data_IF_562119248343
#
_entry.id   IF_562119248343
#
_cell.length_a   1.000
_cell.length_b   1.000
_cell.length_c   1.000
_cell.angle_alpha   90.00
_cell.angle_beta   90.00
_cell.angle_gamma   90.00
#
_symmetry.space_group_name_H-M   'P 1'
#
loop_
_entity.id
_entity.type
_entity.pdbx_description
1 polymer ?
#
# COMPACT_ATOMS: atom_id res chain seq x y z
N UNK A 1 20.70 0.83 -24.17
CA UNK A 1 20.11 1.83 -22.73
C UNK A 1 20.60 1.72 -21.94
N UNK A 2 20.85 2.98 -21.55
CA UNK A 2 21.85 3.47 -20.26
C UNK A 2 20.60 3.06 -19.17
N UNK A 3 20.80 1.80 -18.68
CA UNK A 3 19.73 1.14 -17.71
C UNK A 3 19.59 1.87 -16.23
N UNK A 4 20.86 2.51 -15.99
CA UNK A 4 20.12 3.50 -14.71
C UNK A 4 19.57 4.60 -14.79
N UNK A 5 19.51 5.61 -16.16
CA UNK A 5 19.14 6.66 -16.68
C UNK A 5 17.16 5.72 -16.39
N UNK A 6 17.33 5.21 -17.32
CA UNK A 6 15.67 4.47 -17.58
C UNK A 6 14.89 3.92 -15.77
N UNK A 7 15.92 3.31 -14.91
CA UNK A 7 15.36 2.79 -13.88
C UNK A 7 14.87 3.89 -13.16
N UNK A 8 16.10 5.12 -12.99
CA UNK A 8 15.41 6.41 -11.81
C UNK A 8 14.26 7.15 -12.32
N UNK A 9 13.90 7.31 -14.00
CA UNK A 9 12.62 7.74 -14.45
C UNK A 9 11.62 6.42 -14.38
N UNK A 10 12.15 5.67 -14.00
CA UNK A 10 10.39 4.94 -13.34
C UNK A 10 10.11 4.69 -11.94
N UNK A 11 12.05 4.77 -10.74
CA UNK A 11 11.99 4.82 -9.71
C UNK A 11 11.05 6.29 -9.02
N UNK A 12 12.01 7.22 -9.12
CA UNK A 12 12.02 8.32 -8.73
C UNK A 12 10.24 8.93 -8.71
N UNK A 13 9.92 8.87 -9.85
CA UNK A 13 8.38 9.20 -9.68
C UNK A 13 7.21 7.92 -8.94
N UNK A 14 7.84 7.04 -8.87
CA UNK A 14 7.40 6.12 -8.09
C UNK A 14 6.99 6.41 -6.18
N UNK A 15 8.48 6.38 -6.40
CA UNK A 15 8.45 6.86 -4.69
C UNK A 15 7.79 7.80 -4.19
N UNK A 16 8.13 9.02 -5.02
CA UNK A 16 7.36 10.31 -4.48
C UNK A 16 6.28 10.63 -4.38
N UNK A 17 5.31 9.50 -5.38
CA UNK A 17 3.62 9.57 -5.25
C UNK A 17 3.32 8.93 -4.21
N UNK A 18 4.26 7.76 -3.72
CA UNK A 18 4.37 7.26 -2.19
C UNK A 18 4.69 7.78 -1.34
N UNK A 19 5.44 8.47 -1.29
CA UNK A 19 5.57 9.78 0.07
C UNK A 19 4.44 10.72 -0.26
N UNK A 20 3.99 11.28 -0.61
CA UNK A 20 2.99 12.17 -1.25
C UNK A 20 1.64 11.57 -0.38
N UNK A 21 1.45 10.34 -0.85
CA UNK A 21 0.22 9.55 0.10
C UNK A 21 0.29 9.32 1.08
N UNK A 22 1.72 9.33 1.80
CA UNK A 22 1.69 9.08 3.24
C UNK A 22 1.43 10.39 3.89
N UNK A 23 2.14 11.61 3.26
CA UNK A 23 1.32 13.17 3.85
C UNK A 23 0.33 13.38 3.58
N UNK A 24 -0.33 12.82 3.05
CA UNK A 24 -1.66 13.23 2.14
C UNK A 24 -2.35 12.86 3.43
N UNK A 25 -2.56 11.51 3.91
CA UNK A 25 -2.97 10.80 5.19
C UNK A 25 -2.70 11.70 6.05
N UNK A 26 -2.16 12.21 6.50
CA UNK A 26 -1.70 13.10 7.73
C UNK A 26 -2.69 14.31 7.67
N UNK A 27 -2.90 15.09 6.39
CA UNK A 27 -3.04 16.22 6.09
C UNK A 27 -4.81 15.90 6.03
N UNK A 28 -5.52 14.54 5.56
CA UNK A 28 -6.96 14.26 5.92
C UNK A 28 -7.17 13.99 7.23
N UNK A 29 -6.63 13.27 8.08
CA UNK A 29 -6.74 13.14 9.27
C UNK A 29 -6.62 14.76 10.27
N UNK A 30 -6.28 15.61 9.69
CA UNK A 30 -6.24 17.11 10.36
C UNK A 30 -7.13 17.65 9.88
N UNK A 31 -7.79 17.61 8.81
CA UNK A 31 -9.13 18.35 8.38
C UNK A 31 -10.03 18.10 9.48
N UNK A 32 -10.41 16.52 9.42
CA UNK A 32 -11.61 15.53 10.33
C UNK A 32 -11.29 15.65 11.71
N UNK A 33 -9.77 15.66 12.38
CA UNK A 33 -9.27 16.12 13.44
C UNK A 33 -9.60 17.37 13.72
N UNK A 34 -9.47 18.07 13.46
CA UNK A 34 -9.71 19.62 13.81
C UNK A 34 -11.22 20.15 13.81
N UNK A 35 -12.40 19.53 12.85
CA UNK A 35 -13.62 19.88 12.39
C UNK A 35 -14.44 19.23 13.09
N UNK A 36 -14.28 17.75 13.27
CA UNK A 36 -15.53 16.84 13.54
C UNK A 36 -14.70 16.54 15.45
N UNK A 37 -13.66 16.74 15.52
CA UNK A 37 -12.75 16.49 17.01
C UNK A 37 -12.34 14.96 17.38
N UNK A 38 -12.49 14.41 18.08
CA UNK A 38 -11.62 13.25 18.52
C UNK A 38 -12.44 11.94 18.21
N UNK A 39 -13.99 11.88 18.13
CA UNK A 39 -15.01 10.85 17.55
C UNK A 39 -14.77 10.67 16.23
N UNK A 40 -14.38 11.91 15.28
CA UNK A 40 -14.32 11.69 13.90
C UNK A 40 -12.92 11.21 13.57
N UNK A 41 -12.04 11.58 14.11
CA UNK A 41 -10.83 10.79 13.50
C UNK A 41 -11.03 9.20 14.51
N UNK A 42 -11.11 8.87 15.13
CA UNK A 42 -11.71 7.35 15.99
C UNK A 42 -12.48 6.86 15.11
N UNK A 43 -13.54 7.40 14.29
CA UNK A 43 -14.37 6.24 13.38
C UNK A 43 -13.40 6.12 12.03
N UNK A 44 -13.11 7.23 11.80
CA UNK A 44 -11.85 6.87 10.42
C UNK A 44 -11.10 5.91 10.75
N UNK A 45 -10.19 5.70 12.08
CA UNK A 45 -9.27 4.71 12.22
C UNK A 45 -9.95 3.73 12.02
N UNK A 46 -11.25 3.26 13.14
CA UNK A 46 -11.95 2.25 12.74
C UNK A 46 -12.64 1.72 11.40
N UNK A 47 -12.68 2.81 10.53
CA UNK A 47 -13.20 2.42 9.08
C UNK A 47 -12.13 2.31 8.09
N UNK A 48 -11.25 2.40 8.50
CA UNK A 48 -10.04 2.72 7.48
C UNK A 48 -9.51 1.30 7.26
N UNK A 49 -9.80 0.14 7.89
CA UNK A 49 -9.90 -1.42 7.32
C UNK A 49 -10.68 -1.82 5.97
N UNK A 50 -11.57 -0.91 6.21
CA UNK A 50 -12.64 -1.06 4.80
C UNK A 50 -11.97 -0.42 4.29
N UNK A 51 -11.84 0.84 3.95
CA UNK A 51 -11.49 1.62 2.83
C UNK A 51 -9.81 1.00 2.43
N UNK A 52 -8.85 0.11 2.98
CA UNK A 52 -7.76 -0.17 2.61
C UNK A 52 -8.15 -1.77 1.71
N UNK A 53 -9.14 -2.12 2.23
CA UNK A 53 -9.91 -3.54 1.26
C UNK A 53 -9.95 -3.08 -0.04
N UNK A 54 -10.69 -2.20 -0.53
CA UNK A 54 -11.10 -1.51 -1.51
C UNK A 54 -9.42 -1.25 -2.46
N UNK A 55 -8.67 -0.29 -1.96
CA UNK A 55 -7.08 0.01 -2.35
C UNK A 55 -6.66 -1.11 -2.71
N UNK A 56 -6.82 -2.09 -1.76
CA UNK A 56 -5.90 -3.46 -2.17
C UNK A 56 -6.61 -4.30 -3.55
N UNK A 57 -8.00 -4.30 -3.52
CA UNK A 57 -8.25 -4.76 -4.56
C UNK A 57 -8.41 -4.14 -6.01
N UNK A 58 -7.93 -2.64 -5.99
CA UNK A 58 -7.86 -1.83 -7.26
C UNK A 58 -6.05 -2.51 -7.51
N UNK A 59 -5.32 -2.29 -6.72
CA UNK A 59 -3.95 -1.98 -6.20
C UNK A 59 -3.93 -3.79 -7.31
N UNK A 60 -4.56 -4.95 -6.53
CA UNK A 60 -4.36 -6.14 -6.76
C UNK A 60 -4.82 -6.47 -8.34
N UNK A 61 -5.86 -6.14 -8.95
CA UNK A 61 -6.03 -6.47 -10.05
C UNK A 61 -5.27 -5.61 -11.11
N UNK A 62 -5.02 -4.22 -10.74
CA UNK A 62 -4.07 -3.12 -11.16
C UNK A 62 -2.91 -4.07 -11.81
N UNK A 63 -2.08 -4.26 -10.75
CA UNK A 63 -0.91 -4.53 -10.51
C UNK A 63 -0.78 -6.38 -11.63
N UNK A 64 -1.54 -7.02 -11.01
CA UNK A 64 -1.90 -8.32 -11.85
C UNK A 64 -2.04 -8.53 -13.34
N UNK A 65 -2.64 -7.30 -13.62
CA UNK A 65 -3.11 -7.08 -15.39
C UNK A 65 -1.76 -6.46 -16.26
N UNK A 66 -1.64 -5.50 -15.52
CA UNK A 66 -0.07 -4.44 -15.85
C UNK A 66 1.19 -5.26 -15.60
N UNK A 67 1.39 -6.33 -15.05
CA UNK A 67 2.03 -6.95 -15.12
C UNK A 67 2.39 -8.48 -16.50
N UNK A 68 1.39 -8.92 -16.08
CA UNK A 68 1.32 -9.60 -17.25
C UNK A 68 0.87 -8.72 -18.71
N UNK A 69 0.67 -7.80 -18.73
CA UNK A 69 0.39 -7.04 -20.16
C UNK A 69 2.36 -6.83 -20.35
N UNK A 70 3.09 -6.43 -19.39
CA UNK A 70 4.20 -6.02 -19.88
C UNK A 70 4.89 -7.14 -20.32
N UNK A 71 4.90 -8.32 -19.69
CA UNK A 71 5.87 -9.72 -20.04
C UNK A 71 5.34 -10.30 -21.13
N UNK A 72 3.87 -9.85 -21.85
CA UNK A 72 3.44 -10.45 -22.87
C UNK A 72 4.00 -9.69 -24.28
N UNK A 73 3.97 -7.96 -23.44
CA UNK A 73 3.60 -7.24 -24.57
C UNK A 73 5.74 -7.33 -24.95
N UNK A 74 6.30 -7.42 -24.28
CA UNK A 74 8.21 -7.60 -24.00
C UNK A 74 8.54 -8.65 -24.80
N UNK A 75 7.34 -9.99 -24.69
CA UNK A 75 7.64 -11.17 -25.74
C UNK A 75 7.06 -11.33 -27.12
N UNK A 76 6.29 -10.23 -27.27
CA UNK A 76 6.17 -9.71 -28.82
C UNK A 76 4.38 -9.95 -28.82
N UNK A 77 3.78 -10.66 -27.69
CA UNK A 77 2.71 -11.18 -28.00
C UNK A 77 1.53 -10.28 -27.65
N UNK A 78 1.64 -8.58 -28.46
CA UNK A 78 0.67 -7.65 -28.45
C UNK A 78 -0.57 -8.02 -27.94
N UNK A 79 -1.34 -8.76 -29.06
CA UNK A 79 -2.89 -9.70 -28.50
C UNK A 79 -3.14 -9.80 -27.48
N UNK A 80 -2.30 -10.76 -27.19
CA UNK A 80 -2.65 -11.16 -25.77
C UNK A 80 -2.43 -10.50 -24.89
N UNK A 81 -1.57 -9.58 -24.77
CA UNK A 81 -1.52 -8.46 -23.88
C UNK A 81 -2.68 -7.47 -23.64
N UNK A 82 -2.95 -7.12 -24.81
CA UNK A 82 -4.83 -5.91 -24.55
C UNK A 82 -5.50 -6.99 -23.86
N UNK A 83 -5.59 -8.46 -23.57
CA UNK A 83 -7.01 -9.52 -23.31
C UNK A 83 -6.66 -9.15 -21.35
N UNK A 84 -5.26 -8.72 -20.77
CA UNK A 84 -5.14 -8.64 -19.75
C UNK A 84 -5.38 -7.05 -19.01
N UNK A 85 -5.54 -6.64 -20.20
CA UNK A 85 -6.26 -4.73 -20.25
C UNK A 85 -7.36 -4.93 -20.06
N UNK A 86 -8.07 -5.74 -21.05
CA UNK A 86 -9.40 -5.70 -20.72
C UNK A 86 -9.88 -6.87 -19.45
N UNK A 87 -9.36 -7.81 -19.58
CA UNK A 87 -9.51 -8.78 -18.02
C UNK A 87 -9.61 -8.11 -16.83
N UNK A 88 -8.23 -6.98 -16.64
CA UNK A 88 -8.11 -6.66 -15.49
C UNK A 88 -9.56 -5.32 -15.29
N UNK A 89 -9.64 -4.96 -16.70
CA UNK A 89 -11.11 -3.89 -16.37
C UNK A 89 -12.16 -4.14 -16.01
N UNK A 90 -12.42 -5.63 -16.45
CA UNK A 90 -13.80 -6.10 -16.40
C UNK A 90 -13.96 -6.55 -14.92
N UNK A 91 -12.46 -7.39 -14.22
CA UNK A 91 -12.54 -7.46 -12.79
C UNK A 91 -12.57 -6.23 -12.14
N UNK A 92 -12.07 -5.40 -12.53
CA UNK A 92 -12.53 -3.76 -11.56
C UNK A 92 -13.65 -3.55 -11.25
N UNK A 93 -14.86 -3.78 -12.79
CA UNK A 93 -15.93 -3.02 -12.75
C UNK A 93 -16.33 -4.42 -12.14
N UNK A 94 -16.21 -5.78 -11.52
CA UNK A 94 -16.92 -6.91 -11.03
C UNK A 94 -16.77 -6.84 -9.80
N UNK A 95 -15.41 -6.29 -9.42
CA UNK A 95 -15.01 -6.08 -8.07
C UNK A 95 -15.78 -4.88 -7.24
N UNK A 96 -15.27 -3.98 -7.82
CA UNK A 96 -16.36 -2.37 -7.68
C UNK A 96 -17.82 -2.74 -7.30
N UNK A 97 -18.51 -3.10 -8.37
CA UNK A 97 -19.67 -3.24 -8.03
C UNK A 97 -20.34 -4.12 -6.67
N UNK A 98 -19.57 -5.73 -6.66
CA UNK A 98 -19.83 -6.53 -5.77
C UNK A 98 -19.26 -5.76 -4.21
N UNK A 99 -18.49 -4.67 -4.39
CA UNK A 99 -17.67 -3.93 -2.90
C UNK A 99 -18.72 -3.06 -2.71
N UNK A 100 -19.19 -2.10 -3.53
CA UNK A 100 -20.53 -1.10 -3.63
C UNK A 100 -21.56 -2.60 -2.95
N UNK A 101 -22.35 -3.08 -3.61
CA UNK A 101 -23.27 -3.80 -2.74
C UNK A 101 -22.89 -4.25 -0.75
N UNK A 102 -21.99 -5.13 -1.01
CA UNK A 102 -21.53 -5.72 0.02
C UNK A 102 -21.18 -4.76 1.00
N UNK A 103 -20.20 -4.34 0.90
CA UNK A 103 -19.90 -2.88 2.16
C UNK A 103 -20.73 -1.95 2.39
N UNK A 104 -21.95 -1.47 1.46
CA UNK A 104 -22.97 -0.50 1.73
C UNK A 104 -24.16 -1.19 2.57
N UNK A 105 -24.51 -2.17 2.32
CA UNK A 105 -25.23 -2.93 3.20
C UNK A 105 -24.44 -3.63 4.48
N UNK A 106 -23.78 -3.73 4.40
CA UNK A 106 -22.99 -4.34 5.89
C UNK A 106 -22.08 -3.60 6.51
N UNK A 107 -22.12 -2.44 5.93
CA UNK A 107 -21.01 -1.08 6.64
C UNK A 107 -21.15 -1.29 8.63
N UNK A 108 -22.29 -1.36 9.40
CA UNK A 108 -22.79 -1.22 10.16
C UNK A 108 -22.23 -2.39 10.52
N UNK A 109 -22.26 -3.31 10.33
CA UNK A 109 -22.40 -4.81 11.15
C UNK A 109 -20.36 -4.97 10.94
N UNK A 110 -20.08 -4.62 9.95
CA UNK A 110 -18.62 -4.65 9.70
C UNK A 110 -17.91 -3.66 10.91
N UNK A 111 -18.13 -2.75 10.97
CA UNK A 111 -18.25 -1.25 11.73
C UNK A 111 -18.06 -2.12 13.19
N UNK A 112 -19.23 -2.49 13.81
CA UNK A 112 -19.74 -3.00 14.78
C UNK A 112 -18.27 -3.97 15.60
N UNK A 113 -18.19 -4.74 14.45
CA UNK A 113 -17.75 -6.15 14.15
C UNK A 113 -15.90 -5.62 15.07
N UNK A 114 -15.60 -4.46 14.47
CA UNK A 114 -14.29 -3.53 14.61
C UNK A 114 -14.57 -2.71 15.67
N UNK A 115 -15.25 -2.80 16.72
CA UNK A 115 -15.40 -2.32 17.62
C UNK A 115 -15.86 -1.05 17.70
N UNK A 116 -16.80 -0.78 16.67
CA UNK A 116 -17.40 0.62 16.71
C UNK A 116 -18.99 1.15 17.52
N UNK A 117 -19.20 1.30 18.71
CA UNK A 117 -20.89 1.99 19.35
C UNK A 117 -20.54 3.10 19.20
N UNK A 118 -22.17 3.44 19.78
CA UNK A 118 -22.99 4.68 20.12
C UNK A 118 -22.66 6.07 18.71
N UNK A 119 -22.00 6.74 19.29
CA UNK A 119 -21.49 8.19 18.07
C UNK A 119 -20.59 7.79 17.32
N UNK A 120 -19.60 6.78 17.53
CA UNK A 120 -18.33 6.36 16.38
C UNK A 120 -19.20 5.10 15.31
N UNK A 121 -19.97 4.71 15.86
CA UNK A 121 -20.79 3.62 14.83
C UNK A 121 -21.32 4.62 13.68
N UNK A 122 -22.09 5.45 14.37
CA UNK A 122 -22.70 6.02 13.28
C UNK A 122 -22.23 7.35 12.64
N UNK A 123 -20.76 7.80 13.44
CA UNK A 123 -20.31 8.70 12.02
C UNK A 123 -19.29 7.90 11.17
N UNK A 124 -18.72 7.02 11.48
CA UNK A 124 -18.18 6.07 10.80
C UNK A 124 -19.04 5.21 9.65
N UNK A 125 -19.99 4.55 9.88
CA UNK A 125 -20.90 4.42 9.15
C UNK A 125 -21.60 5.58 7.78
N UNK A 126 -21.49 6.31 8.32
CA UNK A 126 -22.12 7.53 7.55
C UNK A 126 -20.48 7.83 6.56
N UNK A 127 -19.71 7.69 6.90
CA UNK A 127 -18.51 8.00 6.13
C UNK A 127 -18.22 6.81 5.01
N UNK A 128 -18.58 5.45 5.80
CA UNK A 128 -18.42 4.51 4.49
C UNK A 128 -19.47 3.92 3.72
N UNK A 129 -20.50 4.30 4.31
CA UNK A 129 -21.35 3.94 2.78
C UNK A 129 -21.45 5.28 1.69
N UNK A 130 -20.34 6.63 2.07
CA UNK A 130 -19.94 7.56 0.68
C UNK A 130 -19.10 6.77 0.08
N UNK A 131 -18.08 6.62 0.60
CA UNK A 131 -16.88 5.25 0.00
C UNK A 131 -17.52 4.06 -0.59
N UNK A 132 -18.32 3.76 -0.15
CA UNK A 132 -18.95 2.30 -0.72
C UNK A 132 -19.66 2.91 -2.12
N UNK A 133 -20.08 3.92 -2.01
CA UNK A 133 -20.88 4.26 -3.11
C UNK A 133 -19.88 4.75 -4.33
N UNK A 134 -18.79 5.35 -3.94
CA UNK A 134 -17.50 5.46 -4.80
C UNK A 134 -16.47 4.67 -5.08
N UNK A 135 -17.17 3.13 -4.73
CA UNK A 135 -15.92 2.58 -4.53
C UNK A 135 -15.39 1.50 -6.13
N UNK A 136 -16.32 2.09 -7.05
CA UNK A 136 -16.07 2.56 -8.48
C UNK A 136 -14.37 3.34 -8.68
N UNK A 137 -14.33 4.68 -8.37
CA UNK A 137 -13.77 5.27 -8.40
C UNK A 137 -11.90 5.26 -7.44
N UNK A 138 -12.73 4.62 -6.28
CA UNK A 138 -11.08 4.07 -5.66
C UNK A 138 -10.80 2.91 -6.23
N UNK A 139 -11.65 1.76 -6.64
CA UNK A 139 -10.50 0.56 -7.20
C UNK A 139 -10.31 0.96 -8.86
N UNK A 140 -10.83 1.54 -8.94
CA UNK A 140 -10.04 2.32 -10.84
C UNK A 140 -8.84 3.61 -10.55
N UNK A 141 -9.14 4.14 -9.64
CA UNK A 141 -8.14 5.04 -8.91
C UNK A 141 -6.62 4.68 -8.75
N UNK A 142 -6.82 3.65 -7.55
CA UNK A 142 -5.45 2.90 -7.17
C UNK A 142 -5.61 1.74 -8.66
N UNK A 143 -6.28 0.94 -8.62
CA UNK A 143 -5.64 -0.09 -10.29
C UNK A 143 -5.45 0.41 -11.44
N UNK A 144 -5.72 1.89 -12.28
CA UNK A 144 -4.71 1.89 -13.10
C UNK A 144 -3.31 2.64 -13.12
N UNK A 145 -3.19 3.04 -11.86
CA UNK A 145 -1.97 3.64 -11.69
C UNK A 145 -0.97 2.47 -11.96
N UNK A 146 -0.65 1.58 -11.54
CA UNK A 146 -0.19 0.34 -12.43
C UNK A 146 0.12 0.23 -13.59
N UNK A 147 -0.85 0.59 -14.26
CA UNK A 147 -1.04 0.29 -16.17
C UNK A 147 -0.55 1.11 -16.70
N UNK A 148 -0.57 2.43 -16.27
CA UNK A 148 0.61 3.79 -16.67
C UNK A 148 1.69 3.68 -16.27
N UNK A 149 2.02 3.36 -15.21
CA UNK A 149 3.43 2.90 -14.98
C UNK A 149 4.20 1.56 -15.85
N UNK A 150 3.20 0.53 -16.56
CA UNK A 150 3.56 -0.14 -17.49
C UNK A 150 3.38 -0.04 -18.84
N UNK A 151 2.79 0.82 -18.91
CA UNK A 151 2.95 1.50 -20.38
C UNK A 151 3.67 2.95 -20.46
N UNK A 152 5.09 2.68 -19.34
CA UNK A 152 5.80 4.16 -19.78
C UNK A 152 5.99 4.61 -18.90
N UNK A 153 4.67 5.33 -18.25
CA UNK A 153 4.41 6.51 -17.83
C UNK A 153 4.54 6.57 -16.41
N UNK A 154 5.57 6.56 -15.89
CA UNK A 154 5.38 6.80 -14.35
C UNK A 154 5.35 8.21 -13.74
N UNK A 155 5.91 9.05 -14.64
CA UNK A 155 5.72 10.49 -14.51
C UNK A 155 4.18 10.65 -14.60
N UNK A 156 3.74 10.46 -15.37
CA UNK A 156 2.11 10.45 -15.90
C UNK A 156 1.02 10.16 -14.31
N UNK A 157 1.81 8.59 -13.95
CA UNK A 157 1.00 8.03 -12.75
C UNK A 157 1.63 8.93 -11.05
N UNK A 158 2.51 9.53 -11.43
CA UNK A 158 2.44 10.60 -10.26
C UNK A 158 1.26 11.67 -10.56
N UNK A 159 1.82 12.47 -11.58
CA UNK A 159 1.02 13.66 -11.93
C UNK A 159 -0.23 13.33 -11.53
N UNK A 160 -1.47 11.90 -11.78
CA UNK A 160 -2.29 11.47 -11.63
C UNK A 160 -2.39 11.47 -10.27
N UNK A 161 -1.81 10.90 -9.75
CA UNK A 161 -1.82 10.65 -7.62
C UNK A 161 -1.75 12.13 -7.09
N UNK A 162 -1.02 13.29 -7.42
CA UNK A 162 -0.99 14.35 -7.29
C UNK A 162 -2.21 15.16 -7.50
N UNK A 163 -2.54 14.83 -8.66
CA UNK A 163 -3.59 15.87 -8.86
C UNK A 163 -4.93 15.24 -8.17
N UNK A 164 -5.58 14.00 -8.04
CA UNK A 164 -6.34 13.26 -6.66
C UNK A 164 -5.96 13.99 -5.60
N UNK A 165 -4.91 13.62 -5.02
CA UNK A 165 -4.37 14.27 -3.66
C UNK A 165 -4.79 16.23 -3.47
N UNK A 166 -4.28 16.89 -4.21
CA UNK A 166 -4.66 17.94 -4.04
C UNK A 166 -6.11 18.69 -4.00
N UNK A 167 -6.72 17.78 -5.06
CA UNK A 167 -8.36 17.80 -4.82
C UNK A 167 -8.92 17.42 -4.31
N UNK A 168 -8.25 16.24 -3.17
CA UNK A 168 -8.87 16.09 -1.87
C UNK A 168 -9.07 16.74 -1.04
N UNK A 169 -7.40 17.34 -0.90
CA UNK A 169 -7.03 18.33 -0.01
C UNK A 169 -7.97 19.85 0.29
N UNK A 170 -8.00 20.01 -1.46
CA UNK A 170 -9.02 21.19 -1.62
C UNK A 170 -10.80 21.29 -1.01
N UNK A 171 -10.84 20.17 -1.09
CA UNK A 171 -12.15 19.51 -0.99
C UNK A 171 -12.72 18.90 0.48
N UNK A 172 -11.68 18.76 0.66
CA UNK A 172 -11.67 18.71 2.73
C UNK A 172 -11.78 19.79 3.17
N UNK A 173 -11.01 21.22 2.74
CA UNK A 173 -10.83 22.45 3.43
C UNK A 173 -12.36 22.82 2.95
N UNK A 174 -12.78 22.38 1.56
CA UNK A 174 -13.94 23.42 1.61
C UNK A 174 -15.59 22.27 2.21
N UNK A 175 -15.28 20.97 2.07
CA UNK A 175 -16.54 20.53 2.56
C UNK A 175 -17.05 19.73 4.22
N UNK A 176 -14.74 19.67 4.71
CA UNK A 176 -15.54 19.57 5.91
C UNK A 176 -15.61 20.78 6.90
N UNK A 177 -13.83 21.78 6.57
CA UNK A 177 -14.14 22.57 7.39
C UNK A 177 -15.12 23.98 7.14
N UNK A 178 -14.95 24.60 5.53
CA UNK A 178 -15.93 25.93 5.45
C UNK A 178 -17.50 25.68 5.27
N UNK A 179 -17.73 24.44 4.69
CA UNK A 179 -19.48 23.87 4.70
C UNK A 179 -19.70 22.92 5.90
N UNK A 180 -18.93 22.77 6.98
CA UNK A 180 -19.40 21.98 8.31
C UNK A 180 -20.02 20.24 7.86
N UNK A 181 -19.67 19.53 6.39
CA UNK A 181 -20.38 18.91 6.04
C UNK A 181 -19.85 17.36 6.92
N UNK A 182 -19.20 17.30 7.69
CA UNK A 182 -18.45 16.02 8.79
C UNK A 182 -18.22 15.21 8.05
N UNK A 183 -18.24 14.29 8.56
CA UNK A 183 -17.84 12.77 7.52
C UNK A 183 -18.29 12.59 6.73
N UNK A 184 -19.65 12.85 5.70
CA UNK A 184 -19.79 13.02 4.43
C UNK A 184 -19.03 13.58 3.81
N UNK A 185 -18.88 15.28 4.37
CA UNK A 185 -17.92 15.74 3.43
C UNK A 185 -16.48 15.32 3.61
N UNK A 186 -15.79 14.59 4.29
CA UNK A 186 -14.29 14.17 4.11
C UNK A 186 -14.77 12.59 3.13
N UNK A 187 -15.81 11.64 3.32
CA UNK A 187 -15.54 11.21 2.38
C UNK A 187 -16.25 11.17 0.97
N UNK A 188 -16.84 12.25 0.43
CA UNK A 188 -16.96 13.12 -0.50
C UNK A 188 -15.62 13.52 -1.02
N UNK A 189 -14.51 14.27 -0.60
CA UNK A 189 -13.61 14.35 -0.53
C UNK A 189 -12.59 13.17 -1.11
N UNK A 190 -12.75 12.54 -0.25
CA UNK A 190 -11.92 11.17 -1.08
C UNK A 190 -12.34 10.72 -1.91
N UNK A 191 -13.74 10.35 -2.17
CA UNK A 191 -13.79 9.65 -3.30
C UNK A 191 -13.95 10.32 -4.70
N UNK A 192 -13.58 11.79 -4.55
CA UNK A 192 -13.41 12.67 -5.72
C UNK A 192 -12.04 12.24 -6.02
N UNK A 193 -11.16 12.74 -5.21
CA UNK A 193 -10.03 12.90 -5.64
C UNK A 193 -10.04 11.59 -6.09
N UNK A 194 -9.86 10.07 -6.02
CA UNK A 194 -9.76 8.82 -6.48
C UNK A 194 -10.57 8.94 -7.77
N UNK A 195 -11.82 9.94 -7.67
CA UNK A 195 -11.82 10.19 -9.56
C UNK A 195 -11.03 10.62 -10.30
N UNK A 196 -10.67 11.84 -9.82
CA UNK A 196 -9.62 12.52 -10.48
C UNK A 196 -8.51 11.87 -11.24
N UNK A 197 -7.75 11.27 -10.08
CA UNK A 197 -6.33 10.32 -10.14
C UNK A 197 -7.26 9.17 -11.32
N UNK A 198 -8.42 8.88 -11.24
CA UNK A 198 -9.37 7.90 -12.50
C UNK A 198 -9.42 8.51 -13.74
N UNK A 199 -9.73 9.54 -13.26
CA UNK A 199 -9.88 10.19 -15.02
C UNK A 199 -8.30 10.64 -15.79
N UNK A 200 -7.42 11.06 -14.83
CA UNK A 200 -6.17 11.12 -15.50
C UNK A 200 -5.86 10.35 -15.65
N UNK A 201 -5.97 8.89 -15.14
CA UNK A 201 -4.95 7.95 -15.65
C UNK A 201 -5.81 7.42 -16.82
N UNK A 202 -7.22 7.23 -17.29
CA UNK A 202 -8.41 6.66 -18.16
C UNK A 202 -7.83 7.80 -19.69
N UNK A 203 -7.22 9.15 -19.44
CA UNK A 203 -6.79 10.23 -20.42
C UNK A 203 -5.82 9.55 -20.83
N UNK A 204 -4.52 9.37 -19.70
CA UNK A 204 -3.49 8.67 -20.37
C UNK A 204 -3.64 7.52 -20.81
N UNK A 205 -4.43 6.63 -20.89
CA UNK A 205 -4.39 5.10 -21.20
C UNK A 205 -5.20 5.79 -22.37
N UNK A 206 -6.13 6.41 -22.64
CA UNK A 206 -6.91 6.40 -23.87
C UNK A 206 -5.70 7.35 -24.84
N UNK A 207 -5.05 8.04 -24.87
CA UNK A 207 -3.65 8.55 -25.62
C UNK A 207 -3.23 7.82 -26.17
N UNK A 208 -2.58 7.25 -25.15
CA UNK A 208 -1.33 6.00 -25.58
C UNK A 208 -2.73 4.82 -26.31
N UNK A 209 -3.96 4.95 -26.58
CA UNK A 209 -4.53 3.72 -27.40
C UNK A 209 -4.45 2.32 -26.56
N UNK A 210 -4.40 2.15 -25.38
CA UNK A 210 -3.64 0.80 -24.73
C UNK A 210 -5.51 0.79 -24.11
N UNK A 211 -6.53 1.48 -24.15
CA UNK A 211 -7.83 1.23 -23.42
C UNK A 211 -8.24 -0.23 -24.47
N UNK A 212 -9.16 -1.38 -23.93
CA UNK A 212 -9.74 -2.14 -24.46
C UNK A 212 -10.38 -3.14 -23.07
N UNK A 213 -11.80 -3.14 -23.75
CA UNK A 213 -12.27 -3.97 -23.45
C UNK A 213 -12.79 -5.30 -23.90
N UNK A 214 -12.33 -5.52 -25.11
CA UNK A 214 -12.28 -7.08 -25.81
C UNK A 214 -11.90 -7.63 -25.43
N UNK A 215 -12.00 -9.41 -24.94
CA UNK A 215 -11.72 -10.43 -24.52
C UNK A 215 -12.37 -11.16 -24.99
N UNK A 216 -11.53 -12.54 -26.06
CA UNK A 216 -11.98 -13.68 -26.24
C UNK A 216 -12.94 -14.18 -24.83
N UNK A 217 -14.25 -14.79 -25.16
CA UNK A 217 -15.18 -15.52 -24.14
C UNK A 217 -14.46 -16.71 -23.79
N UNK A 218 -14.01 -17.49 -24.18
CA UNK A 218 -12.67 -19.35 -23.94
C UNK A 218 -11.62 -18.28 -23.19
N UNK A 219 -11.08 -17.25 -23.38
CA UNK A 219 -10.57 -17.30 -22.77
C UNK A 219 -10.32 -16.31 -21.08
N UNK A 220 -11.91 -15.81 -21.18
CA UNK A 220 -11.81 -14.92 -19.73
C UNK A 220 -11.71 -15.52 -18.67
N UNK A 221 -11.98 -17.11 -18.41
CA UNK A 221 -11.57 -17.78 -17.13
C UNK A 221 -10.19 -17.66 -16.36
N UNK A 222 -8.94 -17.94 -17.70
CA UNK A 222 -8.26 -18.35 -17.65
C UNK A 222 -6.90 -16.58 -17.56
N UNK A 223 -7.53 -15.96 -18.00
CA UNK A 223 -7.12 -14.45 -17.72
C UNK A 223 -7.29 -14.15 -16.89
N UNK A 224 -8.50 -13.78 -16.02
CA UNK A 224 -8.88 -13.60 -14.69
C UNK A 224 -8.32 -14.21 -13.36
N UNK A 225 -8.49 -15.67 -13.58
CA UNK A 225 -7.15 -16.60 -12.66
C UNK A 225 -5.81 -15.86 -12.96
N UNK A 226 -5.24 -15.80 -14.03
CA UNK A 226 -3.57 -15.25 -13.97
C UNK A 226 -3.49 -13.76 -13.68
N UNK A 227 -4.45 -12.94 -13.08
CA UNK A 227 -4.46 -12.08 -13.07
C UNK A 227 -4.72 -11.91 -11.52
N UNK A 228 -5.58 -12.06 -10.74
CA UNK A 228 -5.76 -12.66 -9.40
C UNK A 228 -4.46 -13.43 -8.96
N UNK A 229 -4.01 -14.20 -9.47
CA UNK A 229 -2.84 -14.71 -8.86
C UNK A 229 -1.52 -14.24 -9.15
N UNK A 230 -1.11 -13.38 -10.00
CA UNK A 230 -0.16 -12.52 -9.77
C UNK A 230 -0.70 -11.30 -8.51
N UNK A 231 -1.75 -10.45 -8.53
CA UNK A 231 -2.58 -9.77 -8.22
C UNK A 231 -2.56 -10.01 -6.35
N UNK A 232 -2.70 -11.14 -6.43
CA UNK A 232 -2.71 -11.15 -4.57
C UNK A 232 -1.35 -11.24 -3.89
N UNK A 233 -0.20 -10.74 -4.00
CA UNK A 233 0.51 -9.94 -3.69
C UNK A 233 0.84 -8.83 -3.29
N UNK A 234 0.31 -8.02 -4.30
CA UNK A 234 0.39 -6.71 -4.42
C UNK A 234 -0.69 -6.24 -3.57
N UNK A 235 -2.15 -7.19 -3.50
CA UNK A 235 -3.29 -6.90 -2.59
C UNK A 235 -3.02 -6.85 -1.28
N UNK A 236 -2.06 -8.38 -1.30
CA UNK A 236 -1.19 -8.55 0.37
C UNK A 236 -0.58 -7.66 1.09
N UNK A 237 0.31 -6.59 -0.34
CA UNK A 237 1.22 -5.70 0.70
C UNK A 237 0.69 -4.73 1.11
N UNK A 238 -0.52 -4.22 0.43
CA UNK A 238 -1.28 -3.19 0.34
C UNK A 238 -1.99 -3.37 1.67
N UNK A 239 -2.63 -4.60 2.21
CA UNK A 239 -3.61 -4.94 3.12
C UNK A 239 -2.41 -5.29 4.61
N UNK A 240 -1.58 -6.40 4.21
CA UNK A 240 -0.75 -6.23 5.68
C UNK A 240 -0.48 -5.54 6.45
N UNK A 241 -0.09 -4.35 6.27
CA UNK A 241 0.35 -3.18 7.17
C UNK A 241 -0.85 -2.80 8.31
N UNK A 242 -2.15 -2.86 8.08
CA UNK A 242 -2.89 -2.77 9.13
C UNK A 242 -3.91 -4.04 9.57
N UNK A 243 -3.53 -5.11 8.80
CA UNK A 243 -3.59 -5.99 9.68
C UNK A 243 -2.22 -6.22 10.79
N UNK A 244 -1.18 -5.90 10.45
CA UNK A 244 -0.30 -5.67 11.77
C UNK A 244 -0.55 -4.07 12.48
N UNK A 245 -0.81 -3.27 12.11
CA UNK A 245 -1.43 -2.41 13.18
C UNK A 245 -2.46 -2.56 14.15
N UNK A 246 -3.32 -3.50 13.39
CA UNK A 246 -5.03 -4.36 14.56
C UNK A 246 -4.05 -4.82 15.85
N UNK A 247 -3.03 -5.99 14.82
CA UNK A 247 -2.55 -6.65 15.59
C UNK A 247 -1.46 -6.19 17.11
N UNK A 248 -1.05 -5.29 16.71
CA UNK A 248 -0.07 -4.38 17.57
C UNK A 248 -1.07 -3.67 18.75
N UNK A 249 -2.01 -2.71 17.89
CA UNK A 249 -2.61 -2.57 19.09
C UNK A 249 -3.82 -3.48 20.15
N UNK A 250 -4.31 -4.40 19.54
CA UNK A 250 -5.13 -5.12 20.57
C UNK A 250 -4.15 -5.60 21.88
N UNK A 251 -3.04 -6.40 21.37
CA UNK A 251 -2.18 -6.40 22.48
C UNK A 251 -1.44 -5.73 23.26
N UNK A 252 -1.12 -4.40 22.74
CA UNK A 252 -0.66 -3.41 23.77
C UNK A 252 -1.41 -2.44 24.61
N UNK A 253 -3.09 -2.53 24.34
CA UNK A 253 -4.13 -2.66 25.44
C UNK A 253 -4.20 -3.55 27.01
N UNK A 254 -3.54 -4.65 26.62
CA UNK A 254 -3.29 -5.77 27.85
C UNK A 254 -2.29 -5.27 28.55
N UNK A 255 -0.79 -4.81 27.80
CA UNK A 255 0.40 -4.58 28.28
C UNK A 255 1.25 -3.41 28.12
N UNK A 256 0.31 -2.31 27.98
CA UNK A 256 0.77 -1.32 28.02
C UNK A 256 -0.18 -0.30 28.09
N UNK A 257 -1.31 -0.58 28.08
CA UNK A 257 -2.29 0.55 28.32
C UNK A 257 -2.57 1.85 27.02
N UNK A 258 -3.17 2.59 27.55
CA UNK A 258 -3.36 3.79 26.62
C UNK A 258 -2.43 4.70 26.42
N UNK A 259 -1.46 4.44 26.70
CA UNK A 259 0.25 5.20 26.74
C UNK A 259 0.64 4.62 25.47
N UNK A 260 1.02 3.45 25.32
CA UNK A 260 1.49 2.63 24.89
C UNK A 260 0.95 2.19 23.45
N UNK A 261 -0.50 2.72 23.52
CA UNK A 261 -1.17 2.95 22.27
C UNK A 261 -0.97 4.30 21.76
N UNK A 262 -0.79 5.34 22.55
CA UNK A 262 -0.69 6.24 21.85
C UNK A 262 0.44 6.87 21.51
N UNK A 263 1.94 6.23 22.33
CA UNK A 263 2.84 6.06 21.77
C UNK A 263 3.24 5.29 20.35
N UNK A 264 2.81 4.61 20.29
CA UNK A 264 2.90 3.56 18.59
C UNK A 264 2.32 4.00 17.71
N UNK A 265 1.16 4.63 18.23
CA UNK A 265 0.19 5.46 16.78
C UNK A 265 1.35 6.82 16.37
N UNK A 266 1.52 7.54 16.87
CA UNK A 266 2.63 8.62 16.43
C UNK A 266 4.09 7.94 15.90
N UNK A 267 4.65 6.54 15.96
CA UNK A 267 5.92 6.12 15.55
C UNK A 267 5.18 5.58 13.97
N UNK A 268 3.84 4.99 14.27
CA UNK A 268 3.05 3.90 13.54
C UNK A 268 3.29 5.17 11.84
N UNK A 269 2.32 6.49 12.22
CA UNK A 269 2.17 7.28 10.88
C UNK A 269 4.09 7.80 10.45
N UNK A 270 4.63 7.86 11.55
CA UNK A 270 6.14 8.08 10.69
C UNK A 270 6.55 6.81 9.93
N UNK A 271 6.74 5.62 10.79
CA UNK A 271 7.45 4.36 9.87
C UNK A 271 5.89 4.07 8.42
N UNK A 272 5.15 4.66 8.83
CA UNK A 272 4.37 4.15 7.22
C UNK A 272 5.12 5.29 6.34
N UNK A 273 5.32 6.27 6.54
CA UNK A 273 5.54 7.20 5.66
C UNK A 273 7.19 6.64 4.97
N UNK A 274 7.89 5.90 5.63
CA UNK A 274 9.40 5.42 4.85
C UNK A 274 8.79 3.62 4.66
N UNK A 275 7.99 3.13 4.86
CA UNK A 275 7.72 2.10 4.26
C UNK A 275 6.88 2.10 2.59
N UNK A 276 6.34 3.24 2.48
CA UNK A 276 5.64 3.52 1.34
C UNK A 276 6.68 3.97 0.41
N UNK A 277 7.65 4.63 0.89
CA UNK A 277 8.99 5.05 0.18
C UNK A 277 9.58 3.91 -0.37
N UNK A 278 9.84 2.78 0.86
CA UNK A 278 10.63 1.67 0.11
C UNK A 278 9.26 1.02 -1.07
N UNK A 279 8.26 0.69 -0.42
CA UNK A 279 6.99 0.29 -1.66
C UNK A 279 7.34 1.11 -2.94
N UNK A 280 7.44 2.08 -2.83
CA UNK A 280 7.46 2.96 -4.17
C UNK A 280 8.44 2.85 -5.14
N UNK A 281 9.34 2.38 -4.59
CA UNK A 281 11.08 1.33 -4.91
C UNK A 281 10.52 0.29 -5.84
N UNK A 282 10.03 -0.64 -4.98
CA UNK A 282 9.32 -2.30 -5.90
C UNK A 282 8.57 -2.04 -6.65
N UNK A 283 8.04 -0.79 -6.36
CA UNK A 283 6.30 -1.02 -7.78
C UNK A 283 6.59 0.16 -8.23
N UNK A 284 7.72 1.44 -7.95
CA UNK A 284 8.63 1.83 -9.48
C UNK A 284 9.52 0.97 -10.26
N UNK A 285 10.21 -0.36 -9.63
CA UNK A 285 11.07 -1.22 -10.52
C UNK A 285 10.19 -2.49 -11.28
N UNK A 286 8.90 -2.58 -10.75
CA UNK A 286 8.60 -3.78 -11.65
C UNK A 286 8.39 -3.57 -12.80
N UNK A 287 7.78 -2.22 -13.09
CA UNK A 287 7.47 -2.32 -14.62
C UNK A 287 9.04 -2.70 -15.59
N UNK A 288 9.88 -2.30 -15.10
CA UNK A 288 11.32 -2.55 -15.96
C UNK A 288 11.49 -4.19 -16.10
N UNK A 289 11.63 -4.93 -14.58
CA UNK A 289 11.89 -6.28 -14.31
C UNK A 289 10.90 -6.99 -14.84
N UNK A 290 9.42 -6.64 -15.22
CA UNK A 290 8.50 -7.52 -16.13
C UNK A 290 8.91 -7.32 -17.62
N UNK A 291 9.20 -6.14 -17.93
CA UNK A 291 9.58 -6.00 -19.31
C UNK A 291 10.90 -6.76 -19.92
N UNK A 292 12.36 -6.92 -18.92
CA UNK A 292 12.89 -7.44 -19.38
C UNK A 292 12.46 -8.84 -18.94
N UNK A 293 12.32 -9.24 -17.73
CA UNK A 293 11.72 -10.68 -17.67
C UNK A 293 11.11 -11.38 -19.18
N UNK A 294 9.90 -10.72 -19.45
CA UNK A 294 9.35 -11.40 -20.85
C UNK A 294 10.42 -10.74 -22.15
N UNK A 295 10.82 -10.19 -22.30
CA UNK A 295 11.87 -9.78 -23.81
C UNK A 295 13.00 -11.15 -23.30
N UNK A 296 13.31 -11.68 -22.26
CA UNK A 296 14.17 -12.67 -21.84
C UNK A 296 16.28 -11.72 -21.93
N UNK A 297 15.93 -10.96 -20.99
CA UNK A 297 17.04 -9.86 -20.82
C UNK A 297 17.45 -10.16 -19.46
N UNK A 298 17.87 -11.19 -19.23
CA UNK A 298 18.67 -11.54 -17.78
C UNK A 298 19.23 -10.52 -17.34
N UNK A 299 20.55 -10.02 -18.33
CA UNK A 299 21.48 -9.19 -17.92
C UNK A 299 20.81 -7.67 -17.32
N UNK A 300 19.78 -7.53 -17.96
CA UNK A 300 19.48 -6.12 -17.83
C UNK A 300 18.19 -6.35 -16.65
N UNK A 301 17.30 -7.53 -16.24
CA UNK A 301 16.42 -7.89 -14.97
C UNK A 301 17.45 -7.66 -14.15
N UNK A 302 18.82 -8.33 -14.06
CA UNK A 302 19.57 -8.80 -12.90
C UNK A 302 20.26 -7.55 -12.11
N UNK A 303 20.77 -6.29 -13.27
CA UNK A 303 20.79 -5.32 -13.02
C UNK A 303 19.83 -4.51 -12.08
N UNK A 304 18.60 -4.32 -12.62
CA UNK A 304 17.58 -3.40 -12.12
C UNK A 304 17.43 -4.39 -10.63
N UNK A 305 17.29 -5.02 -10.77
CA UNK A 305 17.47 -5.63 -9.13
C UNK A 305 18.05 -5.45 -8.75
N UNK A 306 19.55 -5.40 -8.81
CA UNK A 306 20.87 -5.23 -7.82
C UNK A 306 20.35 -3.54 -8.05
N UNK A 307 19.92 -2.47 -8.56
CA UNK A 307 19.95 -1.08 -8.52
C UNK A 307 18.66 -0.58 -7.42
N UNK A 308 18.02 -1.54 -7.45
CA UNK A 308 16.26 -1.71 -6.83
C UNK A 308 16.82 -2.07 -5.34
N UNK A 309 17.14 -2.78 -5.21
CA UNK A 309 18.01 -3.49 -4.01
C UNK A 309 18.75 -1.99 -3.15
N UNK A 310 20.21 -1.86 -4.34
CA UNK A 310 20.79 -1.06 -3.84
C UNK A 310 20.24 0.94 -2.99
N UNK A 311 19.54 1.14 -4.51
CA UNK A 311 18.54 2.77 -3.81
C UNK A 311 17.71 2.90 -2.88
N UNK A 312 17.06 0.76 -2.39
CA UNK A 312 16.01 0.97 -1.71
C UNK A 312 16.61 0.99 -0.06
N UNK A 313 17.84 0.20 0.12
CA UNK A 313 18.74 0.17 0.86
C UNK A 313 19.26 1.46 1.50
N UNK A 314 19.61 2.18 0.22
CA UNK A 314 20.15 3.71 0.65
C UNK A 314 19.18 4.38 1.08
N UNK A 315 17.69 3.86 0.55
CA UNK A 315 16.29 5.27 1.33
C UNK A 315 16.45 4.67 2.43
N UNK A 316 16.42 3.47 3.08
CA UNK A 316 15.99 2.81 4.01
C UNK A 316 17.05 3.50 5.37
N UNK A 317 18.48 3.77 5.30
CA UNK A 317 19.05 3.92 5.87
C UNK A 317 19.21 5.92 6.36
N UNK A 318 19.28 6.27 5.02
CA UNK A 318 18.84 7.74 5.12
C UNK A 318 17.49 8.27 5.97
N UNK A 319 16.64 7.22 5.51
CA UNK A 319 15.26 7.83 6.13
C UNK A 319 15.04 7.20 7.81
N UNK A 320 16.15 5.85 7.99
CA UNK A 320 16.41 5.91 9.57
C UNK A 320 17.01 6.61 10.31
N UNK A 321 18.05 7.25 9.61
CA UNK A 321 18.98 8.26 10.09
C UNK A 321 18.73 9.81 10.51
N UNK A 322 17.70 10.14 9.54
CA UNK A 322 17.01 11.45 9.77
C UNK A 322 16.17 11.26 10.95
N UNK A 323 14.75 9.90 10.93
CA UNK A 323 14.31 9.88 11.64
C UNK A 323 14.84 9.90 13.18
N UNK A 324 16.18 9.05 13.75
CA UNK A 324 16.20 8.61 14.66
C UNK A 324 17.21 10.51 15.24
N UNK A 325 17.61 11.15 14.35
CA UNK A 325 18.04 12.54 14.69
C UNK A 325 16.58 13.30 14.88
N UNK A 326 15.21 13.31 14.40
CA UNK A 326 14.16 13.88 14.71
C UNK A 326 13.48 13.43 15.79
N UNK A 327 13.45 12.21 16.06
CA UNK A 327 12.46 11.43 17.26
C UNK A 327 12.09 12.14 18.42
N UNK A 328 12.80 13.15 18.84
CA UNK A 328 12.44 13.94 19.93
C UNK A 328 11.78 15.07 19.69
N UNK A 329 11.54 15.35 17.95
CA UNK A 329 10.37 16.21 17.80
C UNK A 329 8.98 15.36 17.33
N UNK A 330 9.39 14.07 17.02
CA UNK A 330 7.98 13.51 16.78
C UNK A 330 6.33 13.44 17.36
N UNK A 331 6.72 13.16 18.73
CA UNK A 331 5.61 13.34 19.86
C UNK A 331 4.76 15.06 19.57
N UNK A 332 5.98 15.63 19.63
CA UNK A 332 5.38 17.33 19.32
C UNK A 332 4.70 17.50 18.20
N UNK A 333 5.12 16.83 16.87
CA UNK A 333 4.34 17.06 16.02
C UNK A 333 2.61 16.31 15.64
N UNK A 334 2.27 15.79 16.71
CA UNK A 334 1.19 15.04 16.87
C UNK A 334 0.16 15.92 18.47
N UNK A 335 1.35 16.61 19.05
CA UNK A 335 0.48 17.31 20.09
C UNK A 335 0.58 16.50 21.20
N UNK A 336 1.19 15.47 21.14
CA UNK A 336 1.74 14.58 22.33
C UNK A 336 1.39 14.98 23.82
N UNK A 337 1.56 14.56 24.91
CA UNK A 337 2.14 14.37 26.39
C UNK A 337 3.33 14.47 26.37
N UNK A 338 4.45 14.85 27.37
CA UNK A 338 5.18 14.53 27.59
C UNK A 338 5.77 13.20 27.79
N UNK A 339 5.09 12.55 28.54
CA UNK A 339 5.16 11.15 28.58
C UNK A 339 5.13 10.30 27.30
N UNK A 340 3.97 10.39 26.38
CA UNK A 340 4.04 9.78 25.05
C UNK A 340 5.19 10.13 24.14
N UNK A 341 5.67 11.25 24.05
CA UNK A 341 6.76 12.01 23.32
C UNK A 341 7.95 11.01 23.75
N UNK A 342 8.03 11.20 25.30
CA UNK A 342 9.45 10.48 25.83
C UNK A 342 9.49 9.15 25.55
N UNK A 343 8.02 8.51 25.18
CA UNK A 343 7.40 6.95 25.07
C UNK A 343 8.33 6.75 23.55
N UNK A 344 7.69 7.87 22.96
CA UNK A 344 7.73 8.26 20.87
C UNK A 344 9.86 7.54 20.90
N UNK A 345 10.73 8.57 22.08
CA UNK A 345 11.85 9.13 21.95
C UNK A 345 13.18 7.57 22.16
N UNK A 346 11.89 6.87 22.91
CA UNK A 346 12.70 5.29 24.23
C UNK A 346 12.46 4.61 22.48
N UNK A 347 11.19 4.57 21.95
CA UNK A 347 10.67 3.47 21.51
C UNK A 347 10.87 3.54 19.91
N UNK A 348 10.96 4.38 19.10
CA UNK A 348 11.72 4.72 17.68
C UNK A 348 12.93 4.25 17.61
N UNK A 349 13.70 3.91 17.96
CA UNK A 349 15.06 3.49 17.78
C UNK A 349 14.87 1.94 17.33
N UNK A 350 13.90 1.36 18.09
CA UNK A 350 13.68 -0.04 18.15
C UNK A 350 12.98 -0.19 16.43
N UNK A 351 11.95 0.48 16.55
CA UNK A 351 11.22 0.21 14.79
C UNK A 351 12.37 0.79 13.75
N UNK A 352 12.92 1.53 13.87
CA UNK A 352 14.09 1.86 13.12
C UNK A 352 14.79 0.62 12.79
N UNK A 353 15.43 -0.18 13.27
CA UNK A 353 16.33 -1.29 12.91
C UNK A 353 15.53 -2.31 11.71
N UNK A 354 14.55 -2.20 11.73
CA UNK A 354 13.64 -2.87 10.80
C UNK A 354 13.26 -2.56 9.71
N UNK A 355 13.43 -0.93 9.42
CA UNK A 355 13.62 -0.54 7.98
C UNK A 355 14.78 -0.93 6.73
N UNK A 356 15.78 -1.30 7.09
CA UNK A 356 16.60 -2.16 5.91
C UNK A 356 15.63 -3.61 5.46
N UNK A 357 15.69 -4.19 6.81
CA UNK A 357 15.45 -5.53 6.70
C UNK A 357 13.79 -5.43 5.31
N UNK A 358 12.67 -4.00 6.05
CA UNK A 358 12.04 -4.04 4.82
C UNK A 358 11.96 -3.53 3.54
N UNK A 359 13.06 -3.15 3.51
CA UNK A 359 13.80 -2.88 2.06
C UNK A 359 14.17 -3.84 1.43
N UNK A 360 14.80 -4.62 1.84
CA UNK A 360 14.67 -6.05 1.32
C UNK A 360 13.46 -6.86 0.83
N UNK A 361 12.67 -7.28 1.80
CA UNK A 361 11.50 -7.76 1.56
C UNK A 361 10.62 -6.86 0.66
N UNK A 362 10.31 -5.84 0.27
CA UNK A 362 9.70 -4.59 -0.69
C UNK A 362 10.02 -5.37 -1.99
N UNK A 363 11.43 -5.52 -2.18
CA UNK A 363 12.05 -5.31 -3.44
C UNK A 363 12.06 -6.74 -3.91
N UNK A 364 12.45 -8.15 -3.18
CA UNK A 364 12.40 -9.28 -3.36
C UNK A 364 10.73 -9.57 -3.83
N UNK A 365 9.54 -8.85 -2.92
CA UNK A 365 8.82 -9.29 -3.34
C UNK A 365 7.82 -8.88 -4.84
N UNK A 366 8.57 -7.64 -4.88
CA UNK A 366 8.06 -6.85 -6.32
C UNK A 366 9.29 -7.94 -7.41
N UNK A 367 10.27 -7.69 -7.26
CA UNK A 367 11.07 -8.97 -8.65
C UNK A 367 10.23 -10.20 -8.62
N UNK A 368 9.73 -11.03 -7.43
CA UNK A 368 8.96 -12.21 -7.56
C UNK A 368 7.62 -12.00 -8.42
N UNK A 369 6.83 -11.67 -8.19
CA UNK A 369 5.36 -10.82 -8.48
C UNK A 369 5.84 -10.34 -9.90
N UNK A 370 6.65 -9.49 -10.41
CA UNK A 370 7.37 -9.16 -12.11
C UNK A 370 7.63 -9.86 -12.64
N UNK A 371 8.17 -11.31 -12.00
CA UNK A 371 9.07 -12.53 -13.32
C UNK A 371 7.51 -13.96 -12.49
N UNK A 372 6.61 -13.50 -12.20
CA UNK A 372 5.44 -14.86 -12.10
C UNK A 372 5.81 -15.69 -11.03
N UNK A 373 7.01 -15.74 -10.28
CA UNK A 373 7.21 -16.14 -9.05
C UNK A 373 6.32 -16.14 -7.95
N UNK A 374 4.81 -16.15 -8.39
CA UNK A 374 4.00 -16.14 -7.43
C UNK A 374 3.55 -16.91 -6.76
N UNK A 375 4.29 -18.03 -6.02
CA UNK A 375 4.03 -18.80 -4.97
C UNK A 375 5.36 -18.08 -3.53
N UNK A 376 6.57 -17.34 -3.97
CA UNK A 376 7.25 -16.90 -3.76
C UNK A 376 7.13 -15.67 -2.90
N UNK A 377 6.30 -14.58 -3.59
CA UNK A 377 5.57 -13.64 -3.76
C UNK A 377 5.02 -13.25 -2.11
N UNK A 378 3.90 -14.41 -2.42
CA UNK A 378 2.65 -14.87 -1.42
C UNK A 378 3.43 -15.29 -0.23
N UNK A 379 4.64 -16.12 0.15
CA UNK A 379 5.25 -16.28 1.45
C UNK A 379 5.81 -15.21 2.07
N UNK A 380 6.35 -14.11 0.66
CA UNK A 380 6.98 -12.88 1.56
C UNK A 380 5.67 -11.97 2.27
N UNK A 381 4.51 -11.83 1.50
CA UNK A 381 3.78 -11.29 1.90
C UNK A 381 3.19 -11.60 3.02
N UNK A 382 2.52 -12.49 3.22
CA UNK A 382 1.55 -13.19 4.18
C UNK A 382 2.49 -13.76 5.30
N UNK A 383 3.96 -14.06 5.07
CA UNK A 383 4.46 -14.76 6.68
C UNK A 383 5.02 -13.77 7.73
N UNK A 384 5.13 -12.20 7.10
CA UNK A 384 5.46 -11.41 7.85
C UNK A 384 4.27 -10.93 9.20
N UNK A 385 2.91 -10.81 8.72
CA UNK A 385 1.92 -10.56 9.94
C UNK A 385 1.71 -12.32 10.81
N UNK A 386 1.82 -13.33 10.14
CA UNK A 386 1.99 -14.09 10.73
C UNK A 386 2.89 -14.78 11.81
N UNK A 387 4.06 -14.31 11.38
CA UNK A 387 5.32 -14.41 12.67
C UNK A 387 5.05 -13.44 13.71
N UNK A 388 4.97 -12.07 12.93
CA UNK A 388 4.29 -11.45 14.34
C UNK A 388 3.77 -11.37 15.16
N UNK A 389 2.12 -12.19 14.86
CA UNK A 389 1.69 -12.38 15.71
C UNK A 389 1.65 -13.61 16.56
N UNK A 390 2.66 -14.76 16.01
CA UNK A 390 3.21 -15.93 16.87
C UNK A 390 4.30 -15.18 17.82
N UNK A 391 4.63 -14.70 17.36
CA UNK A 391 5.86 -13.57 18.81
C UNK A 391 5.03 -13.31 19.32
N UNK A 392 4.24 -12.16 18.87
CA UNK A 392 3.57 -11.58 19.91
C UNK A 392 3.20 -12.04 20.78
N UNK A 393 2.00 -13.45 20.81
CA UNK A 393 1.75 -14.85 21.52
C UNK A 393 2.82 -15.15 22.37
N UNK A 394 4.05 -15.17 22.07
CA UNK A 394 5.27 -16.04 22.96
C UNK A 394 5.65 -15.22 23.87
N UNK A 395 6.36 -14.13 23.04
CA UNK A 395 7.35 -13.29 23.61
C UNK A 395 6.87 -12.46 24.95
N UNK A 396 5.65 -11.64 24.65
CA UNK A 396 5.32 -10.58 26.30
C UNK A 396 5.57 -11.46 27.02
N UNK A 397 4.94 -13.11 27.25
CA UNK A 397 4.38 -13.65 28.54
C UNK A 397 5.75 -13.86 29.33
N UNK A 398 6.63 -14.46 28.57
CA UNK A 398 8.18 -14.62 28.59
C UNK A 398 8.98 -13.52 29.27
N UNK A 399 9.28 -12.99 28.19
CA UNK A 399 10.44 -11.58 28.74
C UNK A 399 10.41 -10.12 29.04
N UNK A 400 9.42 -10.11 29.35
CA UNK A 400 8.52 -8.79 29.62
C UNK A 400 7.47 -7.87 28.93
N UNK A 401 6.76 -7.96 28.91
CA UNK A 401 5.22 -7.07 28.56
C UNK A 401 5.22 -6.25 27.58
N UNK A 402 5.12 -5.29 27.23
CA UNK A 402 5.26 -4.10 26.03
C UNK A 402 5.86 -3.64 25.29
N UNK A 403 7.44 -4.09 25.73
CA UNK A 403 8.76 -3.80 25.53
C UNK A 403 8.70 -5.27 23.64
N UNK A 404 8.29 -5.79 24.23
CA UNK A 404 8.65 -7.40 23.43
C UNK A 404 7.46 -7.19 22.18
N UNK A 405 5.92 -6.29 22.36
CA UNK A 405 5.34 -6.46 21.55
C UNK A 405 5.76 -6.03 20.78
N UNK A 406 6.47 -5.05 20.45
CA UNK A 406 7.55 -3.79 19.66
C UNK A 406 8.60 -4.64 18.89
N UNK A 407 9.52 -5.17 19.68
CA UNK A 407 10.04 -6.19 19.13
C UNK A 407 9.59 -6.97 18.07
N UNK A 408 8.69 -7.74 18.56
CA UNK A 408 7.73 -9.09 17.74
C UNK A 408 7.84 -8.71 16.58
N UNK A 409 7.72 -7.03 15.92
CA UNK A 409 7.36 -6.62 14.76
C UNK A 409 8.56 -6.51 14.34
N UNK A 410 9.26 -6.22 15.16
CA UNK A 410 11.04 -6.10 14.53
C UNK A 410 11.26 -7.13 13.98
N UNK A 411 11.28 -8.45 14.85
CA UNK A 411 12.13 -9.79 14.43
C UNK A 411 11.38 -10.34 13.17
N UNK A 412 9.59 -10.14 13.46
CA UNK A 412 9.10 -10.06 12.27
C UNK A 412 9.69 -10.00 11.09
N UNK A 413 10.00 -8.73 10.56
CA UNK A 413 10.47 -8.31 9.52
C UNK A 413 12.00 -8.87 9.29
N UNK A 414 13.09 -9.01 10.03
CA UNK A 414 13.99 -9.31 10.29
C UNK A 414 14.08 -11.21 9.49
N UNK A 415 12.96 -11.88 10.23
CA UNK A 415 13.00 -12.86 9.53
C UNK A 415 12.66 -13.16 8.11
N UNK A 416 11.67 -12.50 7.81
CA UNK A 416 11.50 -12.10 6.84
C UNK A 416 12.12 -11.79 5.33
N UNK A 417 12.89 -11.00 5.66
CA UNK A 417 13.67 -10.39 4.55
C UNK A 417 15.23 -11.57 4.96
N UNK A 418 15.23 -12.60 5.72
CA UNK A 418 16.22 -13.81 5.94
C UNK A 418 15.63 -14.94 4.95
N UNK A 419 14.87 -14.86 4.86
CA UNK A 419 13.47 -15.60 4.10
C UNK A 419 13.36 -15.16 2.86
N UNK A 420 13.04 -14.04 2.59
CA UNK A 420 13.52 -13.63 0.93
C UNK A 420 14.79 -14.05 0.55
N UNK A 421 15.99 -13.47 1.48
CA UNK A 421 17.29 -13.15 0.68
C UNK A 421 17.70 -15.14 0.54
N UNK A 422 17.00 -16.08 1.43
CA UNK A 422 17.62 -17.55 0.92
C UNK A 422 16.19 -17.95 -0.14
N UNK A 423 15.67 -17.32 -0.43
CA UNK A 423 14.39 -17.63 -1.64
C UNK A 423 15.44 -17.41 -2.96
N UNK A 424 15.98 -15.27 -2.75
CA UNK A 424 16.64 -15.23 -3.75
C UNK A 424 17.48 -15.96 -4.30
N UNK A 425 18.36 -16.02 -3.44
CA UNK A 425 19.59 -16.78 -3.48
C UNK A 425 19.09 -18.28 -4.32
N UNK A 426 18.47 -19.14 -3.69
CA UNK A 426 18.15 -20.64 -4.23
C UNK A 426 17.18 -20.26 -5.34
N UNK A 427 16.76 -19.44 -5.87
CA UNK A 427 16.19 -19.07 -7.32
C UNK A 427 17.00 -18.75 -8.34
N UNK A 428 18.38 -18.08 -7.83
CA UNK A 428 18.99 -17.80 -8.51
C UNK A 428 19.93 -19.17 -9.09
N UNK A 429 20.25 -20.02 -7.61
CA UNK A 429 21.21 -20.88 -7.98
C UNK A 429 20.47 -22.08 -9.02
N UNK A 430 18.94 -22.42 -9.03
CA UNK A 430 18.35 -22.97 -9.89
C UNK A 430 18.13 -22.66 -11.24
N UNK A 431 18.28 -21.70 -11.69
CA UNK A 431 18.14 -20.49 -12.91
C UNK A 431 19.78 -20.69 -13.45
N UNK A 432 20.67 -20.64 -12.86
CA UNK A 432 21.99 -21.35 -13.35
C UNK A 432 22.73 -22.15 -14.01
N UNK A 433 21.74 -23.58 -13.04
CA UNK A 433 22.09 -24.60 -13.56
C UNK A 433 20.87 -24.96 -14.78
#
# INVERSE_FOLDING_TARGET
MNNKRTFFQYVIPSVLSFALSGVYAIVDGFFVGNSIGDAGLSAINIAYPITAVLQSVGTGIGMGGSVKYSILKAAGNEKKAREFVAGATWLMLLFSAVLTVTVFFTSEKILSALGASGELLTLGNEYIKVIALGAILQVFGTGLVPFMRNYGGSLWAMIAMICGFATNIALDYTFVWVLGRGMYGAALATIIGQGVTMAVALVYCAIKKNLTLKIAPVDTPKTAFQILKIGLAPFGLTLAPNISLVIINRFSVSYGGQEAIATYACISYIICIVYLLLQGVGDGSQPLMSQFYGAGEEKSLKQTKTLAYEFSMILAVISAILIYLLRGKIGLLFGSSAEVNAGVIKVMPIFLVSVPFDAITRVSTAAFYATEKNVLSYVLTFIEPIIMLVLILMLPPVFGGQIMIWWSAVFAKVITASVSIVLSVRYSAQRNR
#
